data_IF_144691902835
#
_entry.id   IF_144691902835
#
_cell.length_a   1.000
_cell.length_b   1.000
_cell.length_c   1.000
_cell.angle_alpha   90.00
_cell.angle_beta   90.00
_cell.angle_gamma   90.00
#
_symmetry.space_group_name_H-M   'P 1'
#
loop_
_entity.id
_entity.type
_entity.pdbx_description
1 polymer ?
#
# COMPACT_ATOMS: atom_id res chain seq x y z
N UNK A 1 20.68 0.95 -13.52
CA UNK A 1 20.37 1.42 -12.45
C UNK A 1 19.40 2.01 -12.32
N UNK A 2 18.57 2.60 -13.50
CA UNK A 2 17.15 3.39 -14.19
C UNK A 2 15.56 2.96 -13.76
N UNK A 3 15.50 1.77 -13.34
CA UNK A 3 14.22 0.69 -12.89
C UNK A 3 13.32 1.44 -12.05
N UNK A 4 12.52 1.81 -12.32
CA UNK A 4 11.25 2.32 -11.54
C UNK A 4 11.72 4.32 -11.67
N UNK A 5 12.32 4.57 -12.12
CA UNK A 5 12.44 6.12 -12.17
C UNK A 5 11.65 6.93 -12.57
N UNK A 6 10.75 7.82 -12.20
CA UNK A 6 9.81 8.81 -12.35
C UNK A 6 9.57 9.98 -11.60
N UNK A 7 10.11 10.75 -10.89
CA UNK A 7 10.16 12.02 -10.48
C UNK A 7 9.52 13.29 -10.72
N UNK A 8 9.21 13.02 -12.51
CA UNK A 8 8.26 14.01 -13.13
C UNK A 8 7.60 13.57 -13.80
N UNK A 9 6.57 12.54 -12.79
CA UNK A 9 4.95 12.15 -13.50
C UNK A 9 4.46 12.16 -12.02
N UNK A 10 2.97 12.34 -12.57
CA UNK A 10 2.13 12.80 -11.54
C UNK A 10 1.44 11.66 -11.09
N UNK A 11 1.58 11.53 -9.52
CA UNK A 11 1.07 10.68 -8.48
C UNK A 11 -0.41 10.10 -9.21
N UNK A 12 -0.85 8.71 -8.41
CA UNK A 12 -2.57 8.16 -8.75
C UNK A 12 -3.55 9.44 -7.83
N UNK A 13 -3.09 10.33 -6.83
CA UNK A 13 -3.47 11.31 -6.19
C UNK A 13 -2.96 12.23 -5.90
N UNK A 14 -2.88 13.46 -5.83
CA UNK A 14 -1.69 14.33 -5.67
C UNK A 14 -2.03 15.01 -4.31
N UNK A 15 -1.83 14.15 -3.46
CA UNK A 15 -2.06 14.87 -1.54
C UNK A 15 -0.62 15.50 -1.01
N UNK A 16 -0.89 16.32 -0.78
CA UNK A 16 0.03 16.37 0.91
C UNK A 16 -0.74 17.51 1.63
N UNK A 17 -1.54 16.90 2.44
CA UNK A 17 -1.61 17.25 4.08
C UNK A 17 -2.52 16.39 4.88
N UNK A 18 -2.13 15.30 5.84
CA UNK A 18 -3.06 14.87 6.48
C UNK A 18 -4.45 15.89 7.12
N UNK A 19 -5.24 15.52 7.18
CA UNK A 19 -6.08 16.88 7.88
C UNK A 19 -6.46 18.10 6.85
N UNK A 20 -6.07 18.02 5.65
CA UNK A 20 -6.53 19.04 4.73
C UNK A 20 -8.01 19.09 4.79
N UNK A 21 -8.70 20.17 4.64
CA UNK A 21 -9.79 20.22 4.69
C UNK A 21 -10.97 19.69 3.31
N UNK A 22 -12.21 18.89 3.40
CA UNK A 22 -12.64 18.07 2.60
C UNK A 22 -12.17 18.69 1.03
N UNK A 23 -13.36 19.57 0.85
CA UNK A 23 -12.95 20.51 -0.33
C UNK A 23 -11.53 20.35 -1.70
N UNK A 24 -9.96 20.35 0.06
CA UNK A 24 -9.09 20.30 -0.76
C UNK A 24 -8.62 18.88 -0.86
N UNK A 25 -8.99 18.14 -0.25
CA UNK A 25 -8.88 16.14 -0.76
C UNK A 25 -9.55 16.18 -1.95
N UNK A 26 -10.62 16.32 -2.13
CA UNK A 26 -11.08 16.62 -3.44
C UNK A 26 -10.37 17.02 -4.46
N UNK A 27 -9.46 18.04 -4.18
CA UNK A 27 -9.24 18.89 -5.43
C UNK A 27 -7.98 17.67 -5.83
N UNK A 28 -7.21 17.52 -4.52
CA UNK A 28 -5.84 16.83 -4.54
C UNK A 28 -6.38 15.37 -5.33
N UNK A 29 -7.60 14.37 -5.78
CA UNK A 29 -8.45 13.97 -6.00
C UNK A 29 -8.12 14.17 -7.71
N UNK A 30 -8.83 15.07 -7.30
CA UNK A 30 -8.63 15.56 -9.37
C UNK A 30 -7.92 16.15 -10.22
N UNK A 31 -6.73 16.61 -9.43
CA UNK A 31 -4.99 16.60 -9.60
C UNK A 31 -4.18 15.25 -9.87
N UNK A 32 -5.18 14.28 -9.35
CA UNK A 32 -4.34 13.21 -9.68
C UNK A 32 -4.32 12.14 -11.09
N UNK A 33 -3.21 11.39 -10.93
CA UNK A 33 -2.84 10.60 -12.62
C UNK A 33 -3.95 9.72 -12.99
N UNK A 34 -4.98 9.46 -11.59
CA UNK A 34 -6.19 8.07 -12.10
C UNK A 34 -7.12 8.93 -12.27
N UNK A 35 -7.87 10.69 -11.75
CA UNK A 35 -8.65 11.18 -11.99
C UNK A 35 -9.06 11.00 -14.26
N UNK A 36 -8.42 11.58 -15.02
CA UNK A 36 -8.94 11.08 -16.07
C UNK A 36 -9.85 9.81 -16.65
N UNK A 37 -9.52 8.72 -15.54
CA UNK A 37 -10.02 7.54 -16.04
C UNK A 37 -11.32 7.14 -15.17
N UNK A 38 -11.24 7.85 -13.34
CA UNK A 38 -12.44 7.63 -12.56
C UNK A 38 -12.36 8.77 -12.27
N UNK A 39 -13.30 9.48 -12.93
CA UNK A 39 -14.18 10.62 -12.53
C UNK A 39 -15.29 10.53 -11.38
N UNK A 40 -15.47 9.80 -10.23
CA UNK A 40 -16.07 9.53 -9.38
C UNK A 40 -15.45 10.02 -8.31
N UNK A 41 -15.75 10.86 -7.34
CA UNK A 41 -14.79 10.66 -6.23
C UNK A 41 -15.25 9.49 -4.77
N UNK A 42 -16.31 9.08 -4.72
CA UNK A 42 -16.44 8.32 -4.06
C UNK A 42 -15.58 6.53 -4.75
N UNK A 43 -14.86 6.83 -5.63
CA UNK A 43 -14.39 5.61 -5.97
C UNK A 43 -12.72 5.82 -5.04
N UNK A 44 -12.20 6.60 -4.39
CA UNK A 44 -11.20 6.62 -3.31
C UNK A 44 -11.41 6.88 -1.97
N UNK A 45 -12.08 6.13 -1.49
CA UNK A 45 -12.67 6.06 -0.33
C UNK A 45 -13.92 4.96 0.29
N UNK A 46 -13.39 4.41 1.16
CA UNK A 46 -14.33 3.33 1.51
C UNK A 46 -15.27 3.99 2.26
N UNK A 47 -16.74 3.24 1.75
CA UNK A 47 -18.38 3.50 2.21
C UNK A 47 -18.06 3.43 4.08
N UNK A 48 -17.52 3.10 4.67
CA UNK A 48 -17.40 3.44 5.87
C UNK A 48 -16.11 3.64 6.15
N UNK A 49 -15.47 4.54 5.81
CA UNK A 49 -14.44 5.54 6.29
C UNK A 49 -15.03 7.06 6.96
N UNK A 50 -14.03 7.68 7.60
CA UNK A 50 -14.35 8.35 8.84
C UNK A 50 -14.83 9.60 8.20
N UNK A 51 -15.72 10.32 8.90
CA UNK A 51 -15.98 11.80 9.11
C UNK A 51 -14.84 12.29 8.26
N UNK A 52 -14.73 13.57 7.28
CA UNK A 52 -13.73 14.25 7.15
C UNK A 52 -12.61 13.46 6.15
N UNK A 53 -12.25 11.82 5.83
CA UNK A 53 -11.66 11.35 4.85
C UNK A 53 -12.34 11.00 3.53
N UNK A 54 -11.56 11.72 2.35
CA UNK A 54 -11.95 12.33 1.08
C UNK A 54 -11.38 10.66 0.35
N UNK A 55 -9.78 10.46 0.74
CA UNK A 55 -9.45 9.15 0.40
C UNK A 55 -9.25 8.23 1.12
N UNK A 56 -9.17 7.02 1.29
CA UNK A 56 -8.89 6.25 2.56
C UNK A 56 -8.33 5.01 1.69
N UNK A 57 -8.03 4.84 0.41
CA UNK A 57 -7.39 3.55 -0.82
C UNK A 57 -5.72 4.49 -0.55
N UNK A 58 -5.04 3.43 -1.10
CA UNK A 58 -4.03 3.69 -1.44
C UNK A 58 -3.23 2.48 -2.58
N UNK A 59 -2.51 3.33 -3.27
CA UNK A 59 -1.83 2.66 -4.53
C UNK A 59 -0.55 2.24 -3.46
N UNK A 60 -0.42 0.37 -3.84
CA UNK A 60 1.19 -0.19 -3.53
C UNK A 60 2.40 0.77 -4.04
N UNK A 61 3.39 0.90 -3.17
CA UNK A 61 4.80 1.48 -4.07
C UNK A 61 5.59 0.58 -4.70
N UNK A 62 4.77 -0.54 -4.91
CA UNK A 62 5.24 -1.09 -6.54
C UNK A 62 4.89 -0.57 -7.75
N UNK A 63 3.58 0.07 -7.44
CA UNK A 63 3.07 0.59 -8.87
C UNK A 63 3.01 1.75 -9.21
N UNK A 64 4.15 2.47 -9.28
CA UNK A 64 4.55 3.34 -9.38
C UNK A 64 4.34 4.71 -8.64
N UNK A 65 4.55 4.66 -7.61
CA UNK A 65 4.75 5.48 -6.18
C UNK A 65 5.97 5.85 -5.78
N UNK A 66 6.52 5.89 -4.79
CA UNK A 66 7.93 6.53 -4.46
C UNK A 66 9.29 5.22 -4.63
N UNK A 67 10.05 5.57 -5.53
CA UNK A 67 11.19 4.90 -6.09
C UNK A 67 12.10 4.86 -4.86
N UNK A 68 12.01 4.26 -3.65
CA UNK A 68 13.01 4.32 -2.43
C UNK A 68 14.40 3.56 -2.52
N UNK A 69 15.40 3.98 -1.97
CA UNK A 69 16.92 2.97 -2.42
C UNK A 69 16.60 1.46 -2.54
N UNK A 70 15.99 0.39 -1.13
CA UNK A 70 15.86 -0.62 -1.39
C UNK A 70 15.43 -1.17 -2.35
N UNK A 71 14.57 -0.49 -3.62
CA UNK A 71 14.10 -1.17 -4.78
C UNK A 71 15.18 -0.55 -5.93
N UNK A 72 15.57 0.31 -5.92
CA UNK A 72 16.60 0.75 -6.76
C UNK A 72 16.99 -0.16 -7.76
N UNK A 73 16.90 -0.72 -8.77
CA UNK A 73 17.55 -1.83 -9.74
C UNK A 73 16.86 -3.09 -9.58
N UNK A 74 16.04 -3.34 -8.88
CA UNK A 74 15.56 -4.54 -8.59
C UNK A 74 13.81 -4.21 -9.48
N UNK A 75 15.23 -5.64 -10.52
CA UNK A 75 13.39 -5.66 -11.90
C UNK A 75 12.52 -6.74 -11.59
N UNK A 76 11.37 -6.16 -11.60
CA UNK A 76 9.75 -6.38 -11.13
C UNK A 76 9.29 -5.52 -10.09
N UNK A 77 10.13 -5.13 -9.15
CA UNK A 77 9.81 -4.73 -7.94
C UNK A 77 8.81 -3.67 -7.95
N UNK A 78 9.23 -2.55 -8.59
CA UNK A 78 8.51 -1.34 -9.44
C UNK A 78 8.17 -2.04 -10.63
N UNK A 79 6.60 -1.35 -11.09
CA UNK A 79 5.99 -2.45 -11.91
C UNK A 79 5.79 -0.99 -12.78
N UNK A 80 5.57 -0.78 -13.88
CA UNK A 80 4.74 0.77 -14.94
C UNK A 80 3.59 -0.06 -15.92
N UNK A 81 4.18 -1.64 -16.58
CA UNK A 81 3.63 -1.80 -17.33
C UNK A 81 3.06 -3.30 -16.49
N UNK A 82 1.73 -3.56 -17.48
CA UNK A 82 1.36 -4.77 -16.93
C UNK A 82 1.89 -6.46 -17.42
N UNK A 83 2.63 -6.15 -18.56
CA UNK A 83 3.71 -7.20 -19.24
C UNK A 83 4.57 -7.51 -18.48
N UNK A 84 4.96 -6.36 -16.87
CA UNK A 84 6.13 -7.18 -16.31
C UNK A 84 5.89 -7.77 -15.30
N UNK A 85 4.80 -7.96 -15.14
CA UNK A 85 3.94 -8.84 -13.57
C UNK A 85 3.62 -10.24 -14.30
N UNK A 86 4.72 -10.79 -14.18
CA UNK A 86 4.88 -12.43 -14.88
C UNK A 86 5.23 -13.30 -13.61
N UNK A 87 5.87 -13.25 -12.72
CA UNK A 87 6.26 -14.22 -11.80
C UNK A 87 6.16 -13.12 -10.34
N UNK A 88 5.33 -13.62 -9.48
CA UNK A 88 4.10 -14.02 -9.67
C UNK A 88 3.43 -13.45 -10.38
N UNK A 89 2.08 -14.06 -11.14
CA UNK A 89 1.47 -13.19 -11.85
C UNK A 89 0.44 -12.14 -11.71
N UNK A 90 -0.86 -11.62 -12.34
CA UNK A 90 -1.30 -10.45 -11.92
C UNK A 90 -2.45 -10.73 -10.56
N UNK A 91 -2.50 -11.96 -10.61
CA UNK A 91 -4.12 -12.21 -9.72
C UNK A 91 -2.96 -12.38 -8.16
N UNK A 92 -2.03 -11.83 -7.95
CA UNK A 92 -0.70 -12.24 -7.04
C UNK A 92 -0.28 -10.66 -6.46
N UNK A 93 -0.58 -10.16 -7.20
CA UNK A 93 0.37 -8.37 -7.34
C UNK A 93 -0.89 -7.92 -7.12
N UNK A 94 -0.31 -6.82 -5.74
CA UNK A 94 -1.27 -5.91 -5.12
C UNK A 94 -1.20 -4.89 -5.67
N UNK A 95 -2.56 -3.72 -5.90
CA UNK A 95 -2.47 -2.36 -7.15
C UNK A 95 -3.14 -1.74 -5.57
N UNK A 96 -3.78 -1.60 -5.09
CA UNK A 96 -4.58 -0.62 -4.27
C UNK A 96 -5.28 -1.70 -2.46
N UNK A 97 -5.00 -0.93 -1.52
CA UNK A 97 -5.24 -1.69 -0.41
C UNK A 97 -6.30 -0.20 0.46
N UNK A 98 -7.06 -0.62 0.97
CA UNK A 98 -7.68 0.43 1.83
C UNK A 98 -6.43 0.14 3.28
N UNK A 99 -6.21 1.51 3.06
CA UNK A 99 -4.89 1.91 4.09
C UNK A 99 -6.01 2.75 5.37
N UNK A 100 -7.29 2.95 4.98
CA UNK A 100 -7.82 3.91 6.14
C UNK A 100 -7.50 4.83 6.32
N UNK A 101 -6.60 4.98 7.18
CA UNK A 101 -5.39 6.65 7.36
C UNK A 101 -4.64 6.84 6.68
N UNK A 102 -5.14 7.17 4.67
CA UNK A 102 -3.85 7.21 4.51
C UNK A 102 -2.64 7.90 4.40
N UNK A 103 -1.78 7.37 3.99
CA UNK A 103 -0.53 7.96 4.03
C UNK A 103 0.28 8.97 2.96
N UNK A 104 0.99 9.77 2.94
CA UNK A 104 0.75 11.23 2.04
C UNK A 104 1.12 10.75 0.63
N UNK A 105 1.70 9.58 0.30
CA UNK A 105 2.09 9.21 -0.75
C UNK A 105 1.44 7.56 -1.49
N UNK A 106 1.28 6.89 -0.93
CA UNK A 106 1.32 5.55 -1.23
C UNK A 106 1.66 4.57 0.29
N UNK A 107 1.22 2.92 -0.13
CA UNK A 107 0.96 2.50 1.04
C UNK A 107 2.64 1.30 1.37
N UNK A 108 3.26 1.52 1.73
CA UNK A 108 4.95 0.60 1.82
C UNK A 108 4.58 -0.27 2.93
N UNK A 109 5.44 -1.79 1.95
CA UNK A 109 6.30 -2.48 3.24
C UNK A 109 7.78 -2.53 2.24
N UNK A 110 8.81 -2.59 3.47
CA UNK A 110 9.90 -2.87 3.09
C UNK A 110 10.04 -4.13 2.45
N UNK A 111 11.34 -3.83 1.29
CA UNK A 111 11.70 -5.03 0.11
C UNK A 111 12.80 -6.05 0.52
N UNK A 112 13.70 -5.43 1.44
CA UNK A 112 14.70 -5.99 1.41
C UNK A 112 15.00 -6.39 3.35
N UNK A 113 14.14 -6.02 3.94
CA UNK A 113 14.18 -6.80 5.58
C UNK A 113 12.91 -6.96 5.97
N UNK A 114 12.70 -7.68 7.45
CA UNK A 114 12.09 -8.56 7.92
C UNK A 114 11.11 -7.18 8.82
N UNK A 115 10.66 -6.16 8.24
CA UNK A 115 10.08 -5.15 9.35
C UNK A 115 8.79 -4.86 8.11
N UNK A 116 7.75 -4.30 8.72
CA UNK A 116 6.79 -3.36 8.67
C UNK A 116 7.41 -1.24 7.98
N UNK A 117 7.19 -0.96 6.76
CA UNK A 117 7.46 -0.06 6.95
C UNK A 117 6.12 1.65 7.16
N UNK A 118 5.20 0.92 6.52
CA UNK A 118 3.75 1.12 7.23
C UNK A 118 2.87 0.30 8.06
N UNK A 119 2.52 0.85 8.81
CA UNK A 119 1.71 -0.07 10.11
C UNK A 119 0.49 -0.83 8.87
N UNK A 120 0.42 -1.98 9.57
CA UNK A 120 -0.72 -3.07 8.56
C UNK A 120 -2.11 -2.08 9.08
N UNK A 121 -2.92 -2.13 7.94
CA UNK A 121 -4.75 -1.40 7.97
C UNK A 121 -5.22 -2.48 8.96
N UNK A 122 -5.98 -2.56 9.89
CA UNK A 122 -7.24 -3.15 11.16
C UNK A 122 -8.37 -2.67 10.61
N UNK A 123 -8.61 -1.14 10.27
CA UNK A 123 -10.27 -1.13 9.89
C UNK A 123 -11.30 -2.03 9.26
N UNK A 124 -10.93 -2.86 9.09
CA UNK A 124 -12.34 -4.05 8.09
C UNK A 124 -11.91 -5.33 9.13
N UNK A 125 -12.15 -5.20 9.96
CA UNK A 125 -12.32 -6.65 10.81
C UNK A 125 -11.20 -7.49 11.41
N UNK A 126 -9.74 -6.81 11.33
CA UNK A 126 -8.64 -7.32 11.86
C UNK A 126 -7.58 -7.55 10.52
N UNK A 127 -7.91 -6.72 9.23
CA UNK A 127 -7.53 -7.16 8.58
C UNK A 127 -7.45 -5.63 7.17
N UNK A 128 -7.27 -6.06 6.13
CA UNK A 128 -7.42 -4.89 4.86
C UNK A 128 -8.23 -5.47 4.06
N UNK A 129 -9.02 -4.61 3.07
CA UNK A 129 -9.39 -4.85 1.42
C UNK A 129 -7.84 -4.48 0.45
N UNK A 130 -7.89 -5.85 -0.49
CA UNK A 130 -6.85 -4.96 -1.42
C UNK A 130 -7.51 -5.16 -2.71
N UNK A 131 -6.92 -4.83 -3.75
CA UNK A 131 -7.13 -5.40 -5.00
C UNK A 131 -5.86 -5.89 -5.74
N UNK A 132 -6.20 -6.47 -6.88
CA UNK A 132 -5.09 -6.95 -7.58
C UNK A 132 -5.21 -6.51 -8.84
N UNK A 133 -3.55 -6.84 -9.23
CA UNK A 133 -3.26 -6.37 -10.78
C UNK A 133 -4.14 -7.43 -12.27
N UNK A 134 -5.24 -8.58 -11.64
CA UNK A 134 -5.76 -8.87 -12.55
C UNK A 134 -7.74 -8.37 -12.71
N UNK A 135 -7.97 -7.39 -11.64
CA UNK A 135 -8.85 -6.64 -11.33
C UNK A 135 -9.68 -7.02 -10.45
N UNK A 136 -9.31 -8.29 -9.56
CA UNK A 136 -10.00 -8.51 -8.37
C UNK A 136 -10.16 -8.21 -7.39
N UNK A 137 -10.63 -7.94 -6.24
CA UNK A 137 -10.19 -8.12 -5.09
C UNK A 137 -10.47 -9.21 -3.71
N UNK A 138 -9.45 -8.56 -2.69
CA UNK A 138 -10.10 -9.65 -1.62
C UNK A 138 -9.52 -8.86 -0.21
N UNK A 139 -9.85 -9.76 0.47
CA UNK A 139 -9.96 -9.40 1.93
C UNK A 139 -9.04 -10.29 2.69
N UNK A 140 -8.00 -9.21 3.07
CA UNK A 140 -7.04 -10.28 4.11
C UNK A 140 -6.84 -9.81 5.41
N UNK A 141 -7.42 -10.97 6.30
CA UNK A 141 -7.60 -11.16 7.57
C UNK A 141 -6.33 -11.78 8.03
N UNK A 142 -5.61 -10.47 9.27
CA UNK A 142 -4.00 -10.54 10.21
C UNK A 142 -4.34 -12.21 11.37
N UNK A 143 -3.63 -12.64 10.93
CA UNK A 143 -3.31 -13.83 12.09
C UNK A 143 -2.42 -13.21 12.90
N UNK A 144 -1.54 -12.95 13.17
CA UNK A 144 -0.45 -12.15 14.30
C UNK A 144 -1.27 -11.61 14.92
N UNK A 145 -1.36 -11.68 16.51
CA UNK A 145 -1.77 -10.95 17.54
C UNK A 145 -0.91 -9.70 17.89
N UNK A 146 0.03 -9.90 17.52
CA UNK A 146 1.14 -8.56 17.48
C UNK A 146 0.93 -7.75 16.23
N UNK A 147 0.82 -8.50 15.22
CA UNK A 147 0.20 -7.23 13.66
C UNK A 147 -1.28 -6.83 14.22
N UNK A 148 -1.88 -7.13 14.81
CA UNK A 148 -3.48 -6.54 14.70
C UNK A 148 -2.91 -5.57 16.23
N UNK A 149 -2.73 -6.08 17.26
CA UNK A 149 -2.48 -5.18 18.53
C UNK A 149 -1.80 -3.32 17.43
N UNK A 150 -0.44 -4.26 17.11
CA UNK A 150 0.36 -2.93 16.32
C UNK A 150 -0.60 -2.01 15.85
N UNK A 151 -1.44 -2.55 14.84
CA UNK A 151 -1.99 -1.90 13.91
C UNK A 151 -3.45 -1.13 14.16
N UNK A 152 -3.72 -1.58 15.42
CA UNK A 152 -4.91 -0.77 16.15
C UNK A 152 -4.28 0.48 17.12
N UNK A 153 -3.29 0.07 18.06
CA UNK A 153 -2.23 0.91 18.17
C UNK A 153 -2.25 2.30 17.26
N UNK A 154 -1.84 1.43 16.11
CA UNK A 154 -1.41 3.38 15.29
C UNK A 154 -2.47 3.44 14.12
N UNK A 155 -3.93 2.69 13.94
CA UNK A 155 -4.74 3.11 13.43
C UNK A 155 -5.17 4.87 12.88
N UNK A 156 -4.34 5.61 13.32
CA UNK A 156 -4.89 7.08 13.43
C UNK A 156 -3.49 7.75 13.00
N UNK A 157 -2.46 7.05 12.71
CA UNK A 157 -1.07 7.47 12.73
C UNK A 157 -0.11 7.44 11.11
N UNK A 158 0.77 8.39 10.71
CA UNK A 158 1.08 7.56 9.98
C UNK A 158 2.36 7.03 10.46
N UNK A 159 3.47 6.70 9.21
CA UNK A 159 4.46 4.82 9.81
C UNK A 159 5.13 5.82 11.47
N UNK A 160 5.03 5.37 11.95
CA UNK A 160 5.39 6.12 14.05
C UNK A 160 7.22 5.18 13.92
N UNK A 161 7.35 4.21 13.00
CA UNK A 161 8.45 4.23 12.92
C UNK A 161 8.43 2.34 12.28
N UNK A 162 10.01 2.13 12.07
CA UNK A 162 10.35 0.65 11.09
C UNK A 162 9.36 -0.49 12.56
N UNK A 163 8.49 -1.40 12.26
CA UNK A 163 8.11 -2.24 13.16
C UNK A 163 8.05 -3.92 13.03
N UNK A 164 8.99 -4.48 13.25
CA UNK A 164 9.16 -6.07 13.18
C UNK A 164 8.25 -7.05 13.90
N UNK A 165 7.12 -7.92 13.36
CA UNK A 165 6.81 -8.63 13.71
C UNK A 165 7.54 -9.29 15.06
N UNK A 166 6.93 -10.31 15.86
CA UNK A 166 7.28 -10.80 16.73
C UNK A 166 6.73 -12.23 16.94
N UNK A 167 5.50 -12.49 16.69
CA UNK A 167 4.75 -13.77 16.05
C UNK A 167 5.10 -13.70 14.62
N UNK A 168 5.03 -15.80 14.58
CA UNK A 168 5.12 -17.03 13.31
C UNK A 168 4.04 -16.15 12.59
N UNK A 169 2.74 -15.79 13.17
CA UNK A 169 1.93 -15.44 12.65
C UNK A 169 2.03 -13.70 11.99
N UNK A 170 2.38 -12.87 12.63
CA UNK A 170 2.65 -11.55 12.33
C UNK A 170 4.00 -11.44 11.01
N UNK A 171 4.89 -12.09 11.08
CA UNK A 171 6.15 -12.45 10.66
C UNK A 171 5.12 -12.71 8.82
N UNK A 172 4.39 -14.24 9.05
CA UNK A 172 3.77 -14.20 7.83
C UNK A 172 2.94 -13.67 7.31
N UNK A 173 2.11 -12.73 8.21
CA UNK A 173 0.73 -11.53 7.75
C UNK A 173 2.20 -10.87 6.95
N UNK A 174 3.58 -9.98 7.54
CA UNK A 174 4.49 -9.48 6.79
C UNK A 174 4.86 -10.18 5.46
N UNK A 175 5.48 -11.49 5.42
CA UNK A 175 5.67 -11.92 4.09
C UNK A 175 4.24 -11.79 3.52
N UNK A 176 3.26 -11.91 3.28
CA UNK A 176 2.33 -12.19 2.47
C UNK A 176 1.67 -10.77 2.04
N UNK A 177 2.08 -9.72 2.64
CA UNK A 177 1.79 -8.30 2.07
C UNK A 177 3.18 -7.79 1.32
N UNK A 178 4.31 -8.08 1.65
CA UNK A 178 5.78 -7.70 0.74
C UNK A 178 5.91 -8.92 -0.73
N UNK A 179 5.05 -9.98 -0.54
CA UNK A 179 5.03 -10.64 -1.95
C UNK A 179 4.24 -10.30 -2.55
N UNK A 180 2.68 -10.07 -1.76
CA UNK A 180 1.97 -9.34 -2.32
C UNK A 180 2.43 -7.95 -3.52
N UNK A 181 2.85 -7.10 -2.28
CA UNK A 181 3.15 -5.65 -3.07
C UNK A 181 4.24 -5.95 -4.39
N UNK A 182 5.41 -6.80 -4.07
CA UNK A 182 6.71 -6.46 -4.58
C UNK A 182 7.18 -7.68 -5.41
N UNK A 183 5.85 -8.69 -5.49
CA UNK A 183 5.87 -10.13 -6.24
C UNK A 183 7.06 -11.09 -5.26
N UNK A 184 8.15 -10.56 -4.46
CA UNK A 184 9.18 -11.61 -3.73
C UNK A 184 9.58 -10.70 -2.81
N UNK A 185 10.55 -11.50 -1.69
CA UNK A 185 10.97 -10.84 -0.82
C UNK A 185 12.51 -10.40 -1.79
N UNK A 186 12.78 -9.42 -1.29
CA UNK A 186 14.51 -9.24 -1.30
C UNK A 186 15.67 -9.83 -0.27
N UNK A 187 15.57 -10.94 0.32
CA UNK A 187 16.04 -10.79 1.35
C UNK A 187 15.49 -12.74 1.75
N UNK A 188 16.02 -13.51 2.56
CA UNK A 188 15.63 -14.87 3.34
C UNK A 188 15.01 -14.84 4.41
N UNK A 189 13.90 -15.16 4.70
CA UNK A 189 12.88 -14.91 5.29
C UNK A 189 13.34 -15.74 6.81
N UNK A 190 13.51 -15.46 7.97
CA UNK A 190 13.74 -16.14 9.51
C UNK A 190 12.76 -16.73 9.97
N UNK A 191 11.08 -16.56 9.15
CA UNK A 191 10.62 -17.22 9.99
C UNK A 191 9.38 -18.04 8.67
N UNK A 192 8.72 -19.31 9.19
CA UNK A 192 8.34 -19.56 8.09
C UNK A 192 7.23 -19.67 7.46
#
# INVERSE_FOLDING_TARGET
TSWGKHANELAWIDVRNFGSPWDQQIQEIKDGALWPYMKTVDMYRCPTGRPGEAVTYSIMFSMNAVNHPWVQGVKGAHVKKMSEIRNPGPAQRLVFIDEGFMTSDAYAVYYDRETWFDSPPVRHGDGATLSFADGHADHWKWKGTDTIKHARDEERMGPQGRWPPETVAGHRDLYRMQKGCWGKLGYTPTYP
#
